data_IF_035346249390
#
_entry.id   IF_035346249390
#
_cell.length_a   1.000
_cell.length_b   1.000
_cell.length_c   1.000
_cell.angle_alpha   90.00
_cell.angle_beta   90.00
_cell.angle_gamma   90.00
#
_symmetry.space_group_name_H-M   'P 1'
#
loop_
_entity.id
_entity.type
_entity.pdbx_description
1 polymer ?
#
# COMPACT_ATOMS: atom_id res chain seq x y z
N UNK A 1 -2.47 -6.00 -12.93
CA UNK A 1 -1.96 -4.80 -11.92
C UNK A 1 -2.08 -3.53 -12.42
N UNK A 2 -2.74 -2.61 -11.55
CA UNK A 2 -3.52 -1.48 -12.43
C UNK A 2 -2.06 -0.05 -12.43
N UNK A 3 -2.20 0.02 -13.51
CA UNK A 3 -1.36 1.38 -14.56
C UNK A 3 0.34 1.42 -14.46
N UNK A 4 0.57 -0.07 -13.87
CA UNK A 4 2.54 -0.34 -14.53
C UNK A 4 2.83 -0.13 -16.05
N UNK A 5 1.92 0.06 -16.66
CA UNK A 5 2.56 0.74 -18.39
C UNK A 5 1.84 2.71 -18.57
N UNK A 6 1.39 3.20 -17.54
CA UNK A 6 1.10 4.00 -17.67
C UNK A 6 1.94 5.36 -17.47
N UNK A 7 2.94 5.34 -18.93
CA UNK A 7 3.64 6.69 -19.35
C UNK A 7 3.02 7.79 -19.06
N UNK A 8 1.53 7.92 -19.06
CA UNK A 8 1.13 9.62 -18.88
C UNK A 8 -0.07 9.57 -18.53
N UNK A 9 -0.07 10.32 -17.29
CA UNK A 9 -1.02 10.77 -16.45
C UNK A 9 -1.61 12.38 -16.57
N UNK A 10 -3.00 12.47 -16.33
CA UNK A 10 -3.48 13.82 -16.43
C UNK A 10 -2.74 15.03 -15.75
N UNK A 11 -2.20 15.06 -14.80
CA UNK A 11 -0.91 16.14 -14.62
C UNK A 11 0.24 15.67 -15.05
N UNK A 12 0.24 15.00 -16.17
CA UNK A 12 1.83 14.77 -16.81
C UNK A 12 2.90 13.68 -16.32
N UNK A 13 3.33 13.12 -16.74
CA UNK A 13 4.69 11.99 -16.58
C UNK A 13 4.27 10.92 -16.43
N UNK A 14 4.74 9.51 -15.72
CA UNK A 14 4.32 8.67 -15.55
C UNK A 14 3.57 8.52 -14.49
N UNK A 15 2.86 7.20 -14.27
CA UNK A 15 2.07 6.94 -13.00
C UNK A 15 3.16 6.81 -12.12
N UNK A 16 2.88 7.41 -10.99
CA UNK A 16 3.43 6.86 -9.39
C UNK A 16 2.54 6.16 -8.21
N UNK A 17 3.41 5.23 -7.83
CA UNK A 17 3.03 4.36 -6.99
C UNK A 17 2.03 4.87 -5.73
N UNK A 18 1.11 4.34 -5.24
CA UNK A 18 0.52 4.77 -4.42
C UNK A 18 0.03 3.60 -3.27
N UNK A 19 1.03 4.14 -2.10
CA UNK A 19 0.70 3.15 -0.78
C UNK A 19 -0.58 3.80 0.11
N UNK A 20 -1.30 2.97 0.77
CA UNK A 20 -2.06 3.34 1.44
C UNK A 20 -1.43 2.73 3.02
N UNK A 21 -1.75 4.15 4.02
CA UNK A 21 -1.12 3.44 5.63
C UNK A 21 -2.40 3.49 6.33
N UNK A 22 -2.17 2.37 6.88
CA UNK A 22 -3.70 1.85 7.68
C UNK A 22 -2.96 1.94 9.42
N UNK A 23 -4.25 1.91 9.95
CA UNK A 23 -4.10 2.02 11.16
C UNK A 23 -5.08 1.81 11.92
N UNK A 24 -5.35 1.39 13.61
CA UNK A 24 -6.27 0.81 14.31
C UNK A 24 -7.48 1.86 14.06
N UNK A 25 -8.48 1.42 14.31
CA UNK A 25 -9.82 2.24 14.39
C UNK A 25 -10.42 2.62 15.83
N UNK A 26 -9.78 3.83 16.14
CA UNK A 26 -10.13 4.69 17.38
C UNK A 26 -11.40 3.85 18.39
N UNK A 27 -12.54 3.56 17.31
CA UNK A 27 -13.68 2.44 17.99
C UNK A 27 -13.63 1.35 18.70
N UNK A 28 -11.99 0.42 18.35
CA UNK A 28 -11.40 -0.82 18.74
C UNK A 28 -12.07 -2.03 17.31
N UNK A 29 -12.36 -1.34 16.48
CA UNK A 29 -13.41 -1.97 15.31
C UNK A 29 -12.21 -2.06 13.66
N UNK A 30 -11.27 -3.03 14.44
CA UNK A 30 -10.73 -3.74 13.46
C UNK A 30 -9.88 -2.31 12.29
N UNK A 31 -9.31 -2.16 11.20
CA UNK A 31 -8.48 -1.26 11.01
C UNK A 31 -8.90 -0.11 9.81
N UNK A 32 -8.58 0.94 9.59
CA UNK A 32 -8.86 2.23 8.69
C UNK A 32 -7.64 2.45 7.78
N UNK A 33 -8.38 2.85 6.76
CA UNK A 33 -6.75 3.76 5.92
C UNK A 33 -6.97 5.16 6.60
N UNK A 34 -5.65 5.63 6.67
CA UNK A 34 -5.18 6.82 8.10
C UNK A 34 -5.02 7.93 6.74
N UNK A 35 -4.08 7.52 5.54
CA UNK A 35 -3.66 8.00 4.55
C UNK A 35 -3.13 7.43 3.22
N UNK A 36 -3.26 7.76 2.04
CA UNK A 36 -2.79 7.19 1.09
C UNK A 36 -1.29 8.25 0.64
N UNK A 37 -0.32 7.75 0.84
CA UNK A 37 0.93 8.63 -0.03
C UNK A 37 1.39 7.93 -1.20
N UNK A 38 2.00 9.03 -1.77
CA UNK A 38 2.95 8.51 -3.40
C UNK A 38 4.40 8.25 -3.35
N UNK A 39 4.73 7.37 -3.79
CA UNK A 39 6.11 7.01 -3.98
C UNK A 39 6.85 7.62 -4.37
N UNK A 40 8.10 8.25 -3.90
CA UNK A 40 8.96 9.68 -4.10
C UNK A 40 9.68 9.62 -5.10
N UNK A 41 9.95 7.74 -5.28
CA UNK A 41 11.42 7.19 -5.66
C UNK A 41 11.16 7.60 -7.18
N UNK A 42 12.12 7.83 -7.54
CA UNK A 42 12.11 8.59 -9.34
C UNK A 42 11.78 7.30 -10.40
N UNK A 43 11.00 7.73 -11.54
CA UNK A 43 10.52 6.57 -12.64
C UNK A 43 11.64 5.79 -13.27
N UNK A 44 11.26 4.80 -13.49
CA UNK A 44 12.39 3.98 -14.54
C UNK A 44 12.46 4.21 -15.63
N UNK A 45 13.91 4.84 -16.10
CA UNK A 45 14.36 4.96 -17.07
C UNK A 45 14.65 3.89 -17.90
N UNK A 46 13.68 3.39 -19.45
CA UNK A 46 13.55 2.86 -19.82
C UNK A 46 14.22 2.89 -21.67
N UNK A 47 15.38 2.42 -22.19
CA UNK A 47 15.51 2.88 -23.25
C UNK A 47 14.50 2.40 -24.62
N UNK A 48 13.63 3.33 -25.30
CA UNK A 48 12.59 2.82 -25.96
C UNK A 48 12.73 3.69 -27.36
N UNK A 49 13.46 4.33 -28.25
CA UNK A 49 13.24 4.98 -29.12
C UNK A 49 12.07 4.80 -29.89
N UNK A 50 11.37 4.03 -30.06
CA UNK A 50 9.86 3.99 -30.87
C UNK A 50 9.10 4.21 -29.89
N UNK A 51 8.91 4.83 -28.87
CA UNK A 51 7.55 5.15 -27.39
C UNK A 51 7.90 6.48 -28.00
N UNK A 52 6.16 6.45 -28.23
CA UNK A 52 5.45 7.82 -27.91
C UNK A 52 5.80 9.03 -27.14
N UNK A 53 6.35 8.60 -26.07
CA UNK A 53 5.93 9.12 -24.62
C UNK A 53 7.80 9.35 -24.88
N UNK A 54 8.85 8.72 -25.81
CA UNK A 54 10.50 8.64 -25.90
C UNK A 54 11.03 10.46 -25.55
N UNK A 55 11.82 10.45 -25.03
CA UNK A 55 12.61 11.66 -25.04
C UNK A 55 14.12 11.57 -26.27
N UNK A 56 14.72 12.79 -26.07
CA UNK A 56 15.11 12.85 -27.75
C UNK A 56 16.39 12.13 -27.59
N UNK A 57 16.35 11.68 -26.55
CA UNK A 57 17.26 10.50 -26.96
C UNK A 57 16.90 9.03 -26.60
N UNK A 58 15.52 8.58 -26.50
CA UNK A 58 15.13 7.32 -26.96
C UNK A 58 14.81 7.01 -25.61
N UNK A 59 14.82 7.46 -24.53
CA UNK A 59 14.25 7.33 -23.26
C UNK A 59 13.15 7.36 -22.91
N UNK A 60 12.31 6.57 -22.10
CA UNK A 60 11.12 6.50 -21.78
C UNK A 60 10.82 6.75 -20.46
N UNK A 61 10.20 7.32 -19.56
CA UNK A 61 10.13 7.54 -17.94
C UNK A 61 9.02 6.29 -17.66
N UNK A 62 9.39 5.54 -17.06
CA UNK A 62 8.09 4.54 -16.99
C UNK A 62 7.61 4.49 -15.56
N UNK A 63 6.61 4.21 -14.76
CA UNK A 63 5.65 4.10 -13.82
C UNK A 63 6.84 2.85 -12.68
N UNK A 64 7.07 3.42 -11.72
CA UNK A 64 8.30 2.73 -10.82
C UNK A 64 7.16 1.34 -9.64
N UNK A 65 6.26 0.80 -10.73
CA UNK A 65 5.52 -0.22 -10.14
C UNK A 65 5.76 -1.26 -10.84
N UNK A 66 6.29 -2.03 -9.51
CA UNK A 66 7.01 -3.43 -9.72
C UNK A 66 5.89 -4.53 -9.30
N UNK A 67 5.13 -5.71 -10.49
CA UNK A 67 4.24 -6.24 -10.22
C UNK A 67 4.74 -7.67 -8.89
N UNK A 68 6.01 -7.59 -8.72
CA UNK A 68 6.54 -8.33 -7.25
C UNK A 68 6.48 -7.88 -6.36
N UNK A 69 6.65 -6.22 -6.22
CA UNK A 69 6.48 -5.82 -4.74
C UNK A 69 5.51 -6.12 -4.12
N UNK A 70 4.49 -5.07 -5.29
CA UNK A 70 3.21 -5.05 -5.00
C UNK A 70 2.10 -6.27 -4.75
N UNK A 71 2.78 -7.55 -5.25
CA UNK A 71 2.45 -8.75 -4.09
C UNK A 71 2.80 -9.05 -3.17
N UNK A 72 4.18 -9.07 -2.78
CA UNK A 72 4.74 -9.02 -1.37
C UNK A 72 4.07 -7.86 -0.45
N UNK A 73 4.14 -6.37 -0.83
CA UNK A 73 3.41 -5.48 0.08
C UNK A 73 1.89 -6.53 0.35
N UNK A 74 1.05 -6.67 -0.66
CA UNK A 74 -0.26 -7.56 -0.33
C UNK A 74 -0.72 -8.45 0.34
N UNK A 75 0.68 -9.32 0.47
CA UNK A 75 1.41 -10.60 1.36
C UNK A 75 1.26 -10.02 2.78
N UNK A 76 2.27 -9.20 2.55
CA UNK A 76 2.75 -8.47 3.79
C UNK A 76 1.25 -7.72 5.27
N UNK A 77 0.78 -7.01 4.01
CA UNK A 77 -0.73 -6.44 4.63
C UNK A 77 -1.45 -6.84 5.13
N UNK A 78 -2.16 -8.02 4.54
CA UNK A 78 -3.19 -9.16 4.64
C UNK A 78 -2.42 -9.92 6.00
N UNK A 79 -1.17 -10.37 6.25
CA UNK A 79 -0.67 -10.97 7.78
C UNK A 79 -0.83 -9.93 8.40
N UNK A 80 -0.26 -8.54 8.49
CA UNK A 80 -0.74 -7.82 9.31
C UNK A 80 -1.71 -7.33 9.66
N UNK A 81 -2.80 -7.28 9.14
CA UNK A 81 -4.26 -6.80 9.51
C UNK A 81 -4.99 -8.50 10.10
N UNK A 82 -4.09 -10.04 9.54
CA UNK A 82 -4.81 -11.10 10.72
C UNK A 82 -4.10 -10.70 11.85
N UNK A 83 -2.59 -10.41 11.95
CA UNK A 83 -2.03 -9.75 13.33
C UNK A 83 -2.71 -8.93 14.41
N UNK A 84 -3.20 -7.79 13.78
CA UNK A 84 -3.78 -6.93 14.56
C UNK A 84 -5.55 -7.54 14.63
N UNK A 85 -5.95 -8.22 14.10
CA UNK A 85 -7.11 -8.79 14.64
C UNK A 85 -7.41 -9.58 15.63
N UNK A 86 -6.00 -10.76 15.81
CA UNK A 86 -5.58 -11.88 16.43
C UNK A 86 -5.24 -11.12 17.84
N UNK A 87 -4.46 -9.95 17.80
CA UNK A 87 -4.00 -8.83 19.20
C UNK A 87 -5.47 -7.97 19.25
N UNK A 88 -5.94 -8.09 18.99
CA UNK A 88 -7.44 -7.23 19.44
C UNK A 88 -8.49 -8.83 20.13
N UNK A 89 -8.81 -9.52 19.64
CA UNK A 89 -9.17 -10.83 20.05
C UNK A 89 -8.73 -11.22 21.52
N UNK A 90 -7.84 -11.28 21.50
CA UNK A 90 -6.89 -11.75 22.73
C UNK A 90 -6.74 -10.46 23.83
N UNK A 91 -7.02 -9.11 23.55
CA UNK A 91 -7.58 -8.25 24.55
C UNK A 91 -8.79 -7.98 24.89
N UNK A 92 -9.34 -8.47 23.97
CA UNK A 92 -10.88 -8.31 24.49
C UNK A 92 -11.38 -9.56 25.83
N UNK A 93 -10.62 -10.82 25.40
CA UNK A 93 -10.89 -12.00 26.34
C UNK A 93 -9.98 -11.69 27.59
N UNK A 94 -8.66 -10.75 27.35
CA UNK A 94 -8.34 -10.36 28.60
C UNK A 94 -9.58 -9.44 29.58
N UNK A 95 -9.82 -8.61 28.92
CA UNK A 95 -10.86 -7.72 29.57
C UNK A 95 -11.87 -8.36 30.33
N UNK A 96 -12.88 -9.45 29.41
CA UNK A 96 -13.90 -9.95 29.74
C UNK A 96 -13.44 -10.83 30.55
N UNK A 97 -12.22 -11.37 30.85
CA UNK A 97 -11.91 -12.20 31.96
C UNK A 97 -11.44 -11.05 33.42
N UNK A 98 -10.97 -10.63 33.19
CA UNK A 98 -11.14 -9.09 34.17
C UNK A 98 -11.95 -8.61 34.60
N UNK A 99 -13.24 -8.54 34.29
CA UNK A 99 -14.52 -8.26 34.38
C UNK A 99 -15.08 -9.35 35.16
N UNK A 100 -14.68 -10.52 34.64
CA UNK A 100 -15.23 -11.54 35.84
C UNK A 100 -14.92 -11.56 37.31
N UNK A 101 -13.40 -11.84 36.84
CA UNK A 101 -12.84 -11.83 38.83
C UNK A 101 -13.26 -10.07 39.03
N UNK A 102 -13.66 -8.99 38.65
CA UNK A 102 -13.79 -7.83 39.87
C UNK A 102 -15.59 -8.01 39.90
N UNK A 103 -15.86 -8.85 39.72
CA UNK A 103 -17.55 -9.28 40.26
C UNK A 103 -17.63 -10.21 41.51
N UNK A 104 -16.74 -11.03 41.29
CA UNK A 104 -16.20 -11.75 43.09
C UNK A 104 -15.21 -10.56 44.19
#
# INVERSE_FOLDING_TARGET
LANMNTTRTAEGGPYKRLMAVVESAPDGQGVRVARIVQDESPPLLAHNPGHPDADADGNVAMPNVNPVLEMVDMISASRAYEANVAAFNAAKAMAAKALEIGKA
#
